data_IF_692482251181
#
_entry.id   IF_692482251181
#
_cell.length_a   1.000
_cell.length_b   1.000
_cell.length_c   1.000
_cell.angle_alpha   90.00
_cell.angle_beta   90.00
_cell.angle_gamma   90.00
#
_symmetry.space_group_name_H-M   'P 1'
#
loop_
_entity.id
_entity.type
_entity.pdbx_description
1 polymer ?
#
# COMPACT_ATOMS: atom_id res chain seq x y z
N UNK A 1 -12.10 20.25 -14.98
CA UNK A 1 -11.40 18.79 -15.38
C UNK A 1 -9.96 18.56 -14.11
N UNK A 2 -9.38 19.65 -14.11
CA UNK A 2 -8.40 19.87 -13.22
C UNK A 2 -8.52 20.08 -11.60
N UNK A 3 -9.99 20.55 -11.54
CA UNK A 3 -10.18 21.05 -9.96
C UNK A 3 -11.32 19.38 -9.55
N UNK A 4 -11.87 18.87 -10.59
CA UNK A 4 -12.56 17.82 -10.30
C UNK A 4 -11.71 16.29 -9.91
N UNK A 5 -10.15 16.59 -10.63
CA UNK A 5 -9.17 15.37 -9.87
C UNK A 5 -8.46 15.67 -8.54
N UNK A 6 -7.83 16.90 -8.35
CA UNK A 6 -7.75 17.05 -7.13
C UNK A 6 -8.96 17.19 -6.16
N UNK A 7 -10.00 17.25 -6.20
CA UNK A 7 -11.13 17.07 -5.27
C UNK A 7 -11.58 15.72 -5.14
N UNK A 8 -11.16 14.55 -5.87
CA UNK A 8 -11.50 13.39 -6.06
C UNK A 8 -9.95 12.65 -5.17
N UNK A 9 -8.91 13.15 -5.51
CA UNK A 9 -7.72 12.59 -4.85
C UNK A 9 -7.60 12.80 -3.28
N UNK A 10 -8.67 14.02 -2.83
CA UNK A 10 -8.41 14.38 -1.67
C UNK A 10 -9.76 13.84 -1.26
N UNK A 11 -10.91 13.45 -1.23
CA UNK A 11 -11.65 12.43 -0.92
C UNK A 11 -11.42 10.59 -0.80
N UNK A 12 -10.71 10.84 -1.69
CA UNK A 12 -10.08 9.16 -1.57
C UNK A 12 -8.96 9.23 -0.40
N UNK A 13 -8.07 9.90 -0.07
CA UNK A 13 -7.31 10.03 0.94
C UNK A 13 -8.19 10.09 2.14
N UNK A 14 -9.12 11.15 2.69
CA UNK A 14 -9.70 10.71 3.37
C UNK A 14 -10.56 9.47 3.99
N UNK A 15 -10.97 8.82 2.87
CA UNK A 15 -11.91 7.81 2.54
C UNK A 15 -10.80 6.48 3.18
N UNK A 16 -9.15 6.30 2.58
CA UNK A 16 -8.58 5.06 3.65
C UNK A 16 -7.99 5.71 4.46
N UNK A 17 -7.84 6.71 4.67
CA UNK A 17 -8.17 7.44 6.43
C UNK A 17 -8.94 7.01 7.72
N UNK A 18 -10.12 6.65 7.11
CA UNK A 18 -11.37 6.56 7.48
C UNK A 18 -11.43 5.14 7.66
N UNK A 19 -11.90 4.21 6.47
CA UNK A 19 -11.70 2.52 6.72
C UNK A 19 -10.56 1.92 6.74
N UNK A 20 -8.98 2.78 6.91
CA UNK A 20 -8.37 1.99 7.21
C UNK A 20 -8.23 0.71 6.65
N UNK A 21 -7.96 0.58 5.51
CA UNK A 21 -7.44 -0.98 4.98
C UNK A 21 -6.26 -1.52 4.79
N UNK A 22 -5.07 -0.04 5.57
CA UNK A 22 -3.96 -0.53 6.15
C UNK A 22 -3.68 0.28 7.36
N UNK A 23 -2.75 0.49 7.91
CA UNK A 23 -2.16 1.40 9.05
C UNK A 23 -0.90 1.79 8.36
N UNK A 24 -0.03 2.80 9.11
CA UNK A 24 2.00 2.91 9.28
C UNK A 24 1.99 1.81 9.83
N UNK A 25 3.15 0.99 9.17
CA UNK A 25 3.61 -0.02 9.82
C UNK A 25 3.20 -1.44 9.49
N UNK A 26 2.34 -1.66 8.67
CA UNK A 26 1.68 -3.07 7.95
C UNK A 26 2.83 -3.16 7.08
N UNK A 27 3.30 -4.49 6.48
CA UNK A 27 3.08 -4.92 5.57
C UNK A 27 2.34 -4.95 4.39
N UNK A 28 2.44 -4.17 3.01
CA UNK A 28 1.40 -4.79 2.29
C UNK A 28 2.35 -5.38 0.94
N UNK A 29 1.14 -5.34 -0.38
CA UNK A 29 1.51 -5.60 -1.68
C UNK A 29 0.34 -4.51 -1.92
N UNK A 30 1.12 -3.55 -3.15
CA UNK A 30 0.51 -2.83 -3.76
C UNK A 30 1.04 -2.77 -5.17
N UNK A 31 0.14 -2.87 -6.14
CA UNK A 31 1.19 -2.74 -7.33
C UNK A 31 2.44 -3.65 -7.90
N UNK A 32 2.10 -4.98 -7.38
CA UNK A 32 2.97 -6.15 -7.53
C UNK A 32 4.43 -5.48 -6.82
N UNK A 33 4.87 -4.28 -6.02
CA UNK A 33 5.23 -4.11 -4.86
C UNK A 33 5.46 -4.55 -3.42
N UNK A 34 6.11 -5.12 -2.87
CA UNK A 34 5.93 -5.63 -1.81
C UNK A 34 6.46 -4.64 -0.43
N UNK A 35 5.82 -3.98 0.31
CA UNK A 35 7.09 -3.44 1.13
C UNK A 35 6.28 -2.97 2.17
N UNK A 36 6.97 -1.97 3.67
CA UNK A 36 6.18 -1.37 4.65
C UNK A 36 5.86 -0.36 4.48
N UNK A 37 4.04 0.17 4.90
CA UNK A 37 3.53 1.65 4.88
C UNK A 37 4.39 2.61 5.64
N UNK A 38 5.16 3.40 5.25
CA UNK A 38 5.48 4.30 6.20
C UNK A 38 5.03 5.69 6.63
N UNK A 39 4.60 6.29 5.72
CA UNK A 39 3.50 7.35 6.12
C UNK A 39 2.40 7.40 5.21
N UNK A 40 1.21 7.86 5.60
CA UNK A 40 -0.32 8.24 5.23
C UNK A 40 -0.36 9.55 4.81
N UNK A 41 -0.11 10.31 3.48
CA UNK A 41 -0.28 11.92 3.08
C UNK A 41 -1.92 11.37 3.39
N UNK A 42 -2.84 12.92 3.07
CA UNK A 42 -3.95 13.14 2.13
C UNK A 42 -3.68 12.76 0.39
N UNK A 43 -2.63 13.34 -0.27
CA UNK A 43 -2.84 12.83 -1.64
C UNK A 43 -1.87 11.56 -1.84
N UNK A 44 -1.18 11.03 -0.99
CA UNK A 44 -0.34 9.91 -1.28
C UNK A 44 -0.24 8.96 -0.09
N UNK A 45 0.22 7.73 -0.52
CA UNK A 45 0.94 6.90 0.57
C UNK A 45 2.33 6.33 0.51
N UNK A 46 3.31 6.65 1.62
CA UNK A 46 4.48 5.99 1.24
C UNK A 46 4.72 5.00 2.08
N UNK A 47 5.28 3.70 1.07
CA UNK A 47 5.59 2.31 1.42
C UNK A 47 7.45 2.58 1.05
N UNK A 48 8.12 1.67 2.19
CA UNK A 48 9.79 1.68 1.71
C UNK A 48 9.20 -0.18 1.22
N UNK A 49 10.27 0.17 0.26
CA UNK A 49 10.08 -1.50 -0.05
C UNK A 49 11.28 -2.01 0.50
N UNK A 50 11.26 -4.04 0.08
CA UNK A 50 12.51 -4.98 0.86
C UNK A 50 13.77 -4.13 -0.18
N UNK A 51 13.88 -3.58 -1.05
CA UNK A 51 15.27 -2.95 -1.36
C UNK A 51 15.42 -1.48 -1.53
N UNK A 52 14.79 -0.77 0.13
CA UNK A 52 14.93 0.43 0.90
C UNK A 52 14.28 1.43 -0.26
N UNK A 53 13.86 1.22 -1.51
CA UNK A 53 13.09 1.77 -2.28
C UNK A 53 12.27 3.27 -1.52
N UNK A 54 11.41 4.38 -1.57
CA UNK A 54 10.74 4.66 -1.45
C UNK A 54 9.41 5.24 -2.25
N UNK A 55 8.51 4.21 -2.35
CA UNK A 55 7.62 4.03 -3.00
C UNK A 55 6.55 5.63 -2.92
N UNK A 56 6.05 6.63 -3.83
CA UNK A 56 4.98 7.58 -3.39
C UNK A 56 4.05 7.06 -4.27
N UNK A 57 2.47 6.41 -3.67
CA UNK A 57 1.64 6.10 -4.49
C UNK A 57 0.66 6.89 -4.04
N UNK A 58 -0.38 7.72 -5.53
CA UNK A 58 -1.17 8.65 -5.13
C UNK A 58 -2.43 7.79 -4.51
N UNK A 59 -3.21 8.09 -3.39
CA UNK A 59 -4.23 7.47 -2.83
C UNK A 59 -5.26 7.04 -3.95
N UNK A 60 -5.63 7.99 -4.74
CA UNK A 60 -6.97 7.84 -5.98
C UNK A 60 -6.23 6.42 -6.83
N UNK A 61 -5.02 6.16 -6.92
CA UNK A 61 -4.73 4.91 -7.64
C UNK A 61 -5.32 3.37 -6.28
N UNK A 62 -4.45 4.01 -5.43
CA UNK A 62 -4.57 2.80 -3.99
C UNK A 62 -6.39 2.57 -3.95
N UNK A 63 -7.29 3.40 -3.95
CA UNK A 63 -8.77 3.52 -4.24
C UNK A 63 -9.00 2.41 -5.16
N UNK A 64 -8.75 2.40 -6.06
CA UNK A 64 -9.08 1.85 -7.19
C UNK A 64 -8.43 0.51 -7.14
N UNK A 65 -7.44 0.25 -6.74
CA UNK A 65 -6.58 -1.21 -6.93
C UNK A 65 -6.52 -2.29 -5.60
N UNK A 66 -6.26 -3.38 -5.92
CA UNK A 66 -6.81 -4.39 -4.97
C UNK A 66 -5.28 -4.38 -3.53
N UNK A 67 -5.43 -4.42 -2.84
CA UNK A 67 -4.48 -4.37 -1.68
C UNK A 67 -4.45 -5.61 -1.01
N UNK A 68 -3.27 -6.15 -0.96
CA UNK A 68 -3.12 -7.53 0.20
C UNK A 68 -2.15 -6.76 1.25
N UNK A 69 -2.50 -6.99 2.42
CA UNK A 69 -2.14 -6.55 4.18
C UNK A 69 -1.75 -7.66 4.62
N UNK A 70 -0.79 -7.93 4.87
CA UNK A 70 0.21 -9.09 5.20
C UNK A 70 0.04 -9.22 7.18
N UNK A 71 -0.34 -8.00 7.64
CA UNK A 71 -0.16 -7.93 9.30
C UNK A 71 -1.04 -7.17 10.26
N UNK A 72 -2.21 -7.15 9.42
CA UNK A 72 -3.31 -6.23 10.05
C UNK A 72 -4.02 -6.60 11.13
N UNK A 73 -3.99 -8.14 11.18
CA UNK A 73 -4.55 -8.44 12.28
C UNK A 73 -3.69 -9.38 13.26
N UNK A 74 -2.71 -10.32 12.17
CA UNK A 74 -1.22 -11.05 12.55
C UNK A 74 -0.39 -10.87 11.94
N UNK A 75 0.83 -10.26 12.69
CA UNK A 75 2.04 -9.82 12.39
C UNK A 75 3.05 -11.15 10.92
N UNK A 76 1.84 -12.60 12.04
CA UNK A 76 2.96 -14.00 11.37
C UNK A 76 2.89 -13.88 9.52
N UNK A 77 3.79 -13.32 8.78
CA UNK A 77 4.23 -13.57 7.19
C UNK A 77 4.62 -14.84 7.24
N UNK A 78 3.51 -15.63 6.11
CA UNK A 78 3.81 -17.28 5.83
C UNK A 78 4.17 -16.51 4.19
N UNK A 79 5.53 -16.72 3.66
CA UNK A 79 6.17 -16.52 2.37
C UNK A 79 6.34 -18.45 1.99
N UNK A 80 5.72 -18.63 0.85
CA UNK A 80 6.13 -20.13 0.21
C UNK A 80 7.17 -19.47 -0.56
N UNK A 81 8.59 -20.24 -0.16
CA UNK A 81 9.71 -20.29 -0.57
C UNK A 81 9.64 -21.67 -1.85
N UNK A 82 9.92 -21.45 -2.54
CA UNK A 82 10.15 -22.96 -3.95
C UNK A 82 11.46 -22.84 -4.08
N UNK A 83 11.79 -23.55 -3.69
CA UNK A 83 13.54 -23.75 -3.78
C UNK A 83 13.06 -24.50 -5.12
N UNK A 84 13.85 -24.41 -6.45
CA UNK A 84 13.71 -24.85 -7.42
C UNK A 84 14.03 -26.24 -7.41
N UNK A 85 13.31 -27.02 -8.43
CA UNK A 85 13.53 -27.87 -8.79
C UNK A 85 15.74 -28.21 -9.13
N UNK A 86 15.71 -29.42 -8.03
CA UNK A 86 17.21 -29.73 -7.49
C UNK A 86 17.41 -30.23 -9.49
N UNK A 87 17.73 -30.26 -10.50
CA UNK A 87 18.37 -31.26 -11.08
C UNK A 87 19.21 -32.36 -10.67
#
# INVERSE_FOLDING_TARGET
MAAQNALGNIISGISLAIFQPFRVGDSVTIHKEYGMVTDLGLRHTVITTWDNRRLLIPNSIISDEAIINWSIEDPTIIWPVNIGEMK
#
